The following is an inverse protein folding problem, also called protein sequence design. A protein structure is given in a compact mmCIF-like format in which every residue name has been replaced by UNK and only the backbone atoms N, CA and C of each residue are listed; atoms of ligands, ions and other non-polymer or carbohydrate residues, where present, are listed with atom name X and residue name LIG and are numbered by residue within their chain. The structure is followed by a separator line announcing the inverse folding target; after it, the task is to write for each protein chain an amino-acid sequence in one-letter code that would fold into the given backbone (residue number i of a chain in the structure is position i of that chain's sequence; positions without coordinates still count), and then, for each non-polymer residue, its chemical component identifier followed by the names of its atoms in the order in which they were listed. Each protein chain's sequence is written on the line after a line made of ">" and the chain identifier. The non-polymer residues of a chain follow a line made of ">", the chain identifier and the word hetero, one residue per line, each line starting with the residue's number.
data_IF_965047049351
#
_entry.id   IF_965047049351
#
_cell.length_a   1.000
_cell.length_b   1.000
_cell.length_c   1.000
_cell.angle_alpha   90.00
_cell.angle_beta   90.00
_cell.angle_gamma   90.00
#
_symmetry.space_group_name_H-M   'P 1'
#
loop_
_entity.id
_entity.type
_entity.pdbx_description
1 polymer ?
#
# COMPACT_ATOMS: atom_id res chain seq x y z
N UNK A 1 29.93 -62.62 -51.77
CA UNK A 1 29.31 -61.33 -51.91
C UNK A 1 28.02 -61.74 -50.67
N UNK A 2 28.53 -61.22 -49.55
CA UNK A 2 27.09 -60.85 -48.62
C UNK A 2 27.95 -60.25 -47.18
N UNK A 3 26.94 -58.42 -47.46
CA UNK A 3 27.46 -57.92 -46.34
C UNK A 3 27.24 -58.26 -44.87
N UNK A 4 27.96 -57.88 -43.91
CA UNK A 4 28.05 -57.48 -42.47
C UNK A 4 27.29 -56.03 -42.29
N UNK A 5 26.15 -56.15 -41.96
CA UNK A 5 25.53 -55.21 -41.09
C UNK A 5 25.87 -55.48 -39.58
N UNK A 6 27.15 -54.21 -39.19
CA UNK A 6 27.46 -53.99 -37.78
C UNK A 6 25.49 -53.11 -37.25
N UNK A 7 25.26 -53.87 -36.24
CA UNK A 7 23.75 -52.99 -35.69
C UNK A 7 24.81 -51.84 -34.42
N UNK A 8 24.67 -51.10 -34.42
CA UNK A 8 24.74 -49.69 -33.73
C UNK A 8 24.01 -49.67 -32.72
N UNK A 9 24.12 -50.10 -31.54
CA UNK A 9 22.88 -49.84 -30.25
C UNK A 9 23.11 -48.07 -29.86
N UNK A 10 21.75 -47.09 -29.81
CA UNK A 10 22.14 -45.82 -29.32
C UNK A 10 22.38 -45.79 -27.96
N UNK A 11 23.60 -45.62 -27.81
CA UNK A 11 23.85 -45.64 -26.10
C UNK A 11 22.91 -43.83 -25.96
N UNK A 12 21.30 -44.01 -24.88
CA UNK A 12 21.03 -42.70 -24.36
C UNK A 12 21.73 -42.87 -22.87
N UNK A 13 22.10 -41.16 -23.07
CA UNK A 13 22.96 -40.63 -21.92
C UNK A 13 21.80 -40.30 -21.59
N UNK A 14 21.54 -41.03 -19.97
CA UNK A 14 20.27 -40.28 -19.39
C UNK A 14 21.61 -39.51 -18.52
N UNK A 15 21.45 -38.14 -18.73
CA UNK A 15 21.64 -37.32 -17.91
C UNK A 15 21.28 -36.92 -16.18
N UNK A 16 21.74 -36.75 -15.72
CA UNK A 16 21.01 -36.69 -13.94
C UNK A 16 20.58 -34.96 -14.46
N UNK A 17 19.05 -34.70 -14.25
CA UNK A 17 18.51 -33.59 -13.95
C UNK A 17 19.02 -33.30 -12.52
N UNK A 18 20.11 -32.72 -12.32
CA UNK A 18 20.64 -32.16 -10.73
C UNK A 18 19.26 -30.68 -10.82
N UNK A 19 18.22 -30.68 -10.18
CA UNK A 19 17.12 -30.13 -9.46
C UNK A 19 18.36 -29.35 -8.67
N UNK A 20 19.08 -28.33 -8.74
CA UNK A 20 19.97 -27.66 -8.54
C UNK A 20 18.12 -26.61 -7.67
N UNK A 21 17.95 -27.14 -6.39
CA UNK A 21 17.47 -25.87 -5.29
C UNK A 21 18.27 -24.51 -5.14
N UNK A 22 17.21 -23.49 -6.15
CA UNK A 22 17.51 -22.54 -6.01
C UNK A 22 16.88 -22.04 -4.81
N UNK A 23 18.30 -21.74 -3.91
CA UNK A 23 17.82 -21.38 -2.32
C UNK A 23 17.47 -19.65 -2.56
N UNK A 24 16.75 -19.39 -3.30
CA UNK A 24 16.55 -18.00 -3.52
C UNK A 24 16.65 -17.56 -1.75
N UNK A 25 17.96 -16.67 -1.87
CA UNK A 25 17.86 -15.49 0.04
C UNK A 25 16.56 -15.53 -0.20
N UNK A 26 16.35 -15.47 0.79
CA UNK A 26 14.95 -15.02 1.13
C UNK A 26 14.71 -13.54 1.51
N UNK A 27 14.47 -12.92 0.74
CA UNK A 27 14.12 -11.35 0.93
C UNK A 27 13.59 -10.79 1.87
N UNK A 28 13.70 -10.13 2.91
CA UNK A 28 13.53 -9.51 3.95
C UNK A 28 13.10 -8.21 4.37
N UNK A 29 12.11 -7.40 4.20
CA UNK A 29 12.06 -5.69 4.51
C UNK A 29 10.82 -5.78 5.19
N UNK A 30 11.11 -4.34 5.67
CA UNK A 30 10.41 -3.80 5.78
C UNK A 30 9.33 -2.23 4.90
N UNK A 31 8.70 -1.80 5.41
CA UNK A 31 7.80 -0.32 4.93
C UNK A 31 6.52 0.14 6.27
N UNK A 32 6.20 1.11 6.04
CA UNK A 32 5.85 2.16 7.38
C UNK A 32 4.24 2.62 6.55
N UNK A 33 3.41 2.75 6.99
CA UNK A 33 2.19 3.51 6.83
C UNK A 33 1.66 4.59 7.50
N UNK A 34 1.32 5.49 6.98
CA UNK A 34 0.71 6.94 7.55
C UNK A 34 -0.49 7.27 6.94
N UNK A 35 -1.44 7.50 7.22
CA UNK A 35 -2.77 8.27 7.10
C UNK A 35 -3.17 9.66 7.73
N UNK A 36 -3.97 10.40 6.67
CA UNK A 36 -4.73 11.43 7.62
C UNK A 36 -3.90 12.24 8.16
N UNK A 37 -3.04 12.66 8.05
CA UNK A 37 -2.26 13.72 8.93
C UNK A 37 -2.56 14.92 8.78
N UNK A 38 -3.43 15.57 8.13
CA UNK A 38 -4.41 16.54 8.07
C UNK A 38 -3.61 18.23 9.33
N UNK A 39 -1.92 18.63 8.42
CA UNK A 39 -1.36 19.34 9.09
C UNK A 39 -1.81 20.86 8.84
N UNK A 40 -2.81 21.01 9.77
CA UNK A 40 -3.05 22.64 9.31
C UNK A 40 -2.42 23.84 9.73
N UNK A 41 -3.18 24.81 9.03
CA UNK A 41 -2.12 26.49 9.30
C UNK A 41 -2.21 26.38 10.57
N UNK A 42 -3.49 26.17 11.06
CA UNK A 42 -3.60 26.42 12.87
C UNK A 42 -2.58 26.08 13.70
N UNK A 43 -1.87 24.92 13.87
CA UNK A 43 -0.73 24.74 14.20
C UNK A 43 -0.85 23.15 15.10
N UNK A 44 -1.92 23.49 15.70
CA UNK A 44 -2.33 22.39 16.59
C UNK A 44 -2.00 20.76 15.79
N UNK A 45 -2.07 20.33 14.69
CA UNK A 45 -2.37 18.94 14.13
C UNK A 45 -0.39 18.33 13.92
N UNK A 46 0.30 19.57 14.03
CA UNK A 46 1.44 18.97 13.39
C UNK A 46 2.66 18.69 14.65
N UNK A 47 2.32 18.89 16.23
CA UNK A 47 3.13 18.46 17.21
C UNK A 47 2.33 17.36 17.23
N UNK A 48 1.40 16.53 17.33
CA UNK A 48 1.08 15.05 17.46
C UNK A 48 1.09 14.49 16.01
N UNK A 49 1.59 14.77 14.79
CA UNK A 49 1.32 14.29 13.96
C UNK A 49 3.67 14.23 13.43
N UNK A 50 4.56 15.01 14.53
CA UNK A 50 5.55 14.80 14.86
C UNK A 50 6.27 14.00 15.85
N UNK A 51 5.23 13.94 16.75
CA UNK A 51 5.36 12.85 17.78
C UNK A 51 4.71 11.25 17.04
N UNK A 52 4.16 10.96 16.06
CA UNK A 52 3.91 9.93 15.63
C UNK A 52 5.10 9.46 14.39
N UNK A 53 5.86 10.60 13.83
CA UNK A 53 7.32 9.98 13.57
C UNK A 53 8.14 10.00 14.11
N UNK A 54 8.04 10.25 15.46
CA UNK A 54 9.65 10.22 16.36
C UNK A 54 9.62 8.40 16.93
N UNK A 55 7.82 8.42 16.98
CA UNK A 55 7.54 7.03 17.77
C UNK A 55 8.04 6.01 16.68
N UNK A 56 7.50 6.62 15.50
CA UNK A 56 8.21 5.52 14.21
C UNK A 56 9.86 5.29 14.16
N UNK A 57 10.48 6.91 14.30
CA UNK A 57 12.03 6.59 13.89
C UNK A 57 12.77 5.59 15.21
N UNK A 58 11.76 5.64 16.42
CA UNK A 58 12.17 4.88 17.77
C UNK A 58 11.99 3.76 17.73
N UNK A 59 10.85 3.36 16.69
CA UNK A 59 10.19 1.53 16.93
C UNK A 59 11.18 0.90 15.56
N UNK A 60 12.01 1.57 15.06
CA UNK A 60 12.64 1.06 13.42
C UNK A 60 12.05 0.82 12.04
N UNK A 61 12.02 2.30 11.66
CA UNK A 61 11.46 2.59 10.53
C UNK A 61 12.07 1.35 9.58
N UNK A 62 11.16 1.09 9.06
CA UNK A 62 11.61 0.31 7.49
C UNK A 62 12.33 0.65 6.32
N UNK A 63 12.29 0.26 5.20
CA UNK A 63 12.77 1.09 4.24
C UNK A 63 12.72 2.04 3.61
N UNK A 64 11.20 2.18 3.53
CA UNK A 64 10.16 3.45 3.06
C UNK A 64 8.93 3.59 3.73
N UNK A 65 8.13 4.86 3.72
CA UNK A 65 6.67 5.06 4.38
C UNK A 65 6.06 5.13 3.02
N UNK A 66 4.91 4.92 2.70
CA UNK A 66 3.74 5.07 2.20
C UNK A 66 2.75 6.29 3.34
N UNK A 67 2.23 7.20 2.84
CA UNK A 67 1.39 8.08 2.86
C UNK A 67 0.11 7.52 2.22
N UNK A 68 -1.31 7.86 3.63
CA UNK A 68 -2.21 7.06 3.00
C UNK A 68 -3.39 8.55 2.49
N UNK A 69 -2.63 9.81 2.13
CA UNK A 69 -3.65 11.03 2.05
C UNK A 69 -4.40 11.48 2.65
N UNK A 70 -5.06 12.40 2.63
CA UNK A 70 -6.06 13.48 3.55
C UNK A 70 -4.65 14.22 4.67
N UNK A 71 -3.90 15.35 4.30
CA UNK A 71 -2.84 15.87 4.01
C UNK A 71 -3.04 17.28 4.55
N UNK A 72 -4.11 17.76 3.87
CA UNK A 72 -4.72 19.26 3.99
C UNK A 72 -3.51 20.48 4.11
N UNK A 73 -2.78 20.06 4.21
CA UNK A 73 -1.07 21.01 3.72
C UNK A 73 0.00 19.55 3.76
N UNK A 74 0.14 19.38 2.23
CA UNK A 74 1.41 18.73 1.90
C UNK A 74 2.73 18.87 2.30
N UNK A 75 2.83 20.28 1.85
CA UNK A 75 4.40 21.16 2.12
C UNK A 75 4.77 20.62 3.90
N UNK A 76 3.69 20.91 4.66
CA UNK A 76 3.48 20.65 6.03
C UNK A 76 4.07 18.71 6.34
N UNK A 77 3.13 17.96 5.43
CA UNK A 77 3.33 16.96 5.98
C UNK A 77 4.79 16.86 5.81
N UNK A 78 5.40 16.77 4.77
CA UNK A 78 6.77 17.01 4.49
C UNK A 78 7.68 17.14 4.77
N UNK A 79 7.34 18.56 5.39
CA UNK A 79 8.47 19.33 6.08
C UNK A 79 8.70 18.07 7.64
N UNK A 80 7.69 17.47 7.98
CA UNK A 80 7.63 17.29 9.65
C UNK A 80 8.74 15.31 8.86
N UNK A 81 7.60 15.09 7.71
CA UNK A 81 8.69 13.89 7.58
C UNK A 81 10.19 13.85 7.40
N UNK A 82 10.17 15.26 6.77
CA UNK A 82 11.92 15.48 6.24
C UNK A 82 12.80 15.63 7.31
N UNK A 83 12.06 16.48 7.88
CA UNK A 83 12.68 16.73 9.51
C UNK A 83 12.88 15.39 10.88
N UNK A 84 11.72 14.84 10.46
CA UNK A 84 11.98 13.56 12.23
C UNK A 84 12.19 12.36 11.63
N UNK A 85 12.40 12.20 10.03
CA UNK A 85 12.51 11.09 9.55
C UNK A 85 13.27 10.58 8.57
N UNK A 86 13.49 11.66 7.44
CA UNK A 86 14.49 11.77 6.56
C UNK A 86 16.03 11.89 6.90
N UNK A 87 15.43 13.09 7.36
CA UNK A 87 17.28 13.89 7.54
C UNK A 87 17.93 12.68 8.63
N UNK A 88 17.41 12.54 9.77
CA UNK A 88 17.97 11.88 10.99
C UNK A 88 18.44 10.54 10.16
N UNK A 89 17.54 9.63 9.32
CA UNK A 89 17.94 8.40 8.98
C UNK A 89 18.98 8.57 7.80
N UNK A 90 18.96 9.45 6.58
CA UNK A 90 20.57 9.80 5.88
C UNK A 90 21.21 10.41 6.27
N UNK A 91 21.57 11.06 8.12
CA UNK A 91 22.62 11.41 8.92
C UNK A 91 23.39 10.01 9.09
N UNK A 92 22.54 8.81 9.20
CA UNK A 92 22.91 7.06 9.18
C UNK A 92 23.10 6.35 8.21
N UNK A 93 23.29 7.10 6.76
CA UNK A 93 23.29 6.91 6.05
C UNK A 93 22.15 5.68 4.93
N UNK A 94 21.38 6.10 5.77
CA UNK A 94 20.00 5.31 5.36
C UNK A 94 18.99 6.28 4.02
N UNK A 95 18.74 5.70 3.23
CA UNK A 95 17.61 6.29 2.37
C UNK A 95 16.25 6.22 3.04
N UNK A 96 15.17 6.90 2.51
CA UNK A 96 14.25 6.86 2.88
C UNK A 96 13.02 7.58 2.52
N UNK A 97 12.80 6.99 1.31
CA UNK A 97 11.50 7.46 0.17
C UNK A 97 10.53 7.55 0.86
N UNK A 98 9.38 8.55 0.71
CA UNK A 98 8.15 8.11 1.06
C UNK A 98 7.22 8.47 -0.01
N UNK A 99 6.40 7.38 -0.41
CA UNK A 99 5.49 7.52 -1.14
C UNK A 99 4.01 8.03 -1.15
N UNK A 100 3.25 8.74 -1.66
CA UNK A 100 1.57 9.43 -1.62
C UNK A 100 1.32 9.32 -2.38
N UNK A 101 0.05 9.06 -1.69
CA UNK A 101 -1.27 8.88 -2.04
C UNK A 101 -2.25 9.74 -1.72
N UNK A 102 -3.28 10.30 -2.56
CA UNK A 102 -4.26 11.25 -2.85
C UNK A 102 -5.24 11.15 -1.75
N UNK A 103 -6.36 12.02 -1.20
CA UNK A 103 -6.77 11.97 -0.22
C UNK A 103 -8.35 13.18 -0.75
N UNK A 104 -9.46 13.03 0.31
CA UNK A 104 -10.08 13.72 -0.74
C UNK A 104 -9.86 15.56 -0.13
N UNK A 105 -9.22 15.65 1.16
CA UNK A 105 -8.62 16.49 1.00
C UNK A 105 -7.54 17.20 0.37
N UNK A 106 -7.09 16.22 -0.33
CA UNK A 106 -6.30 16.69 -0.82
C UNK A 106 -6.15 17.53 -2.46
N UNK A 107 -7.23 17.28 -2.96
CA UNK A 107 -7.91 18.17 -4.52
C UNK A 107 -8.49 19.03 -3.83
N UNK A 108 -8.17 19.86 -5.04
CA UNK A 108 -8.70 21.12 -4.99
C UNK A 108 -10.30 21.54 -4.50
N UNK A 109 -10.09 22.47 -3.80
CA UNK A 109 -11.55 23.11 -3.19
C UNK A 109 -12.29 22.24 -2.50
N UNK A 110 -12.04 20.87 -2.54
CA UNK A 110 -12.58 19.95 -1.57
C UNK A 110 -13.00 20.47 -0.35
N UNK A 111 -12.47 21.17 0.58
CA UNK A 111 -12.94 22.06 1.93
C UNK A 111 -13.87 22.84 1.30
N UNK A 112 -15.58 22.67 1.11
CA UNK A 112 -16.04 23.78 1.48
C UNK A 112 -16.00 24.79 2.49
N UNK A 113 -15.45 23.96 3.64
CA UNK A 113 -15.37 24.97 5.05
C UNK A 113 -14.11 24.78 5.76
N UNK A 114 -12.81 24.65 5.26
CA UNK A 114 -11.86 24.72 6.36
C UNK A 114 -10.80 26.45 5.97
N UNK A 115 -10.93 27.05 6.91
CA UNK A 115 -9.40 28.24 6.59
C UNK A 115 -8.36 28.15 6.53
N UNK A 116 -7.97 26.83 6.81
CA UNK A 116 -6.69 26.02 6.51
C UNK A 116 -6.57 24.98 4.96
N UNK A 117 -7.64 25.38 3.88
CA UNK A 117 -7.00 24.28 2.49
C UNK A 117 -6.58 26.32 1.64
N UNK A 118 -5.60 26.57 1.08
CA UNK A 118 -5.49 27.89 0.89
C UNK A 118 -6.24 27.92 -0.83
N UNK A 119 -7.24 26.63 -1.07
CA UNK A 119 -8.59 26.20 -2.25
C UNK A 119 -7.68 26.65 -3.37
N UNK A 120 -6.16 26.58 -3.49
CA UNK A 120 -5.52 27.24 -4.57
C UNK A 120 -4.95 25.97 -5.93
N UNK A 121 -5.36 24.65 -4.81
CA UNK A 121 -4.41 23.32 -5.79
C UNK A 121 -3.06 22.89 -5.96
N UNK A 122 -2.54 24.04 -5.12
CA UNK A 122 -1.36 23.79 -4.51
C UNK A 122 -0.59 22.45 -4.03
N UNK A 123 -1.96 22.07 -3.33
CA UNK A 123 -1.31 20.51 -2.53
C UNK A 123 -1.28 19.39 -3.08
N UNK A 124 -2.25 19.34 -4.63
CA UNK A 124 -1.97 18.48 -5.64
C UNK A 124 -0.70 18.52 -6.39
N UNK A 125 -0.80 20.20 -7.02
CA UNK A 125 0.89 20.33 -7.84
C UNK A 125 2.12 20.03 -6.55
N UNK A 126 2.06 20.05 -5.66
CA UNK A 126 2.89 19.51 -4.94
C UNK A 126 3.50 18.04 -4.62
N UNK A 127 2.00 17.37 -4.56
CA UNK A 127 1.61 15.77 -4.70
C UNK A 127 2.63 15.25 -5.69
N UNK A 128 2.24 15.83 -6.82
CA UNK A 128 2.22 15.58 -8.26
C UNK A 128 4.09 16.22 -8.37
N UNK A 129 4.40 17.13 -8.15
CA UNK A 129 6.25 17.20 -7.89
C UNK A 129 7.10 16.29 -7.08
N UNK A 130 6.42 16.36 -5.82
CA UNK A 130 6.94 15.10 -5.10
C UNK A 130 6.89 13.79 -6.09
N UNK A 131 5.96 13.61 -6.34
CA UNK A 131 6.00 11.91 -7.05
C UNK A 131 6.73 11.94 -8.47
N UNK A 132 6.84 12.83 -9.29
CA UNK A 132 8.17 13.10 -9.87
C UNK A 132 9.72 12.33 -10.09
N UNK A 133 9.61 13.03 -8.18
CA UNK A 133 10.74 12.31 -8.07
C UNK A 133 11.08 11.18 -7.85
N UNK A 134 9.46 10.52 -7.22
CA UNK A 134 10.34 9.15 -6.39
C UNK A 134 10.88 7.82 -7.21
N UNK A 135 11.37 7.58 -6.32
CA UNK A 135 12.31 6.54 -6.95
C UNK A 135 11.60 5.03 -7.37
N UNK A 136 11.96 4.35 -7.73
CA UNK A 136 11.42 2.94 -8.58
C UNK A 136 10.24 3.25 -9.03
N UNK A 137 9.50 3.59 -9.58
CA UNK A 137 8.01 4.02 -10.20
C UNK A 137 8.51 2.47 -11.45
N UNK A 138 7.77 1.86 -11.67
CA UNK A 138 7.59 0.72 -12.56
C UNK A 138 6.49 0.92 -13.89
N UNK A 139 5.70 1.78 -13.08
CA UNK A 139 4.05 1.98 -14.80
C UNK A 139 3.61 3.19 -13.86
N UNK A 140 3.26 4.33 -14.34
CA UNK A 140 2.28 5.31 -14.66
C UNK A 140 1.27 5.09 -14.74
N UNK A 141 -0.31 5.65 -13.97
CA UNK A 141 -1.82 5.98 -13.75
C UNK A 141 -1.70 6.32 -15.30
N UNK A 142 -3.28 6.49 -15.86
CA UNK A 142 -3.71 6.72 -17.39
C UNK A 142 -3.50 8.70 -16.90
N UNK A 143 -2.82 9.04 -17.72
CA UNK A 143 -2.43 10.37 -17.73
C UNK A 143 -3.29 11.75 -17.75
N UNK A 144 -4.12 11.51 -18.82
CA UNK A 144 -5.17 12.48 -19.13
C UNK A 144 -6.83 12.18 -18.98
N UNK A 145 -6.87 11.92 -17.73
CA UNK A 145 -8.33 11.41 -16.94
C UNK A 145 -8.59 12.09 -15.94
N UNK A 146 -7.83 13.62 -15.31
CA UNK A 146 -8.44 14.40 -14.28
C UNK A 146 -8.95 15.65 -15.20
N UNK A 147 -10.26 16.12 -14.34
CA UNK A 147 -10.96 17.06 -14.83
C UNK A 147 -10.58 18.46 -13.77
N UNK A 148 -9.59 18.10 -12.40
CA UNK A 148 -9.50 19.20 -11.83
C UNK A 148 -7.94 20.15 -12.65
N UNK A 149 -8.08 21.26 -12.44
CA UNK A 149 -7.18 22.03 -11.99
C UNK A 149 -5.93 22.09 -12.00
N UNK A 150 -5.87 21.42 -10.75
CA UNK A 150 -4.36 21.21 -9.56
C UNK A 150 -4.03 20.27 -10.36
N UNK A 151 -4.37 19.07 -11.16
CA UNK A 151 -3.32 18.62 -12.21
C UNK A 151 -2.94 18.46 -13.43
N UNK A 152 -3.61 19.54 -14.00
CA UNK A 152 -2.96 20.04 -15.17
C UNK A 152 -3.50 19.09 -16.24
N UNK A 153 -2.76 18.48 -17.16
CA UNK A 153 -3.18 17.87 -18.36
C UNK A 153 -3.07 16.27 -18.46
N UNK A 154 -1.63 16.03 -17.82
CA UNK A 154 -1.37 14.86 -17.42
C UNK A 154 -0.83 14.48 -15.89
N UNK A 155 -1.03 15.46 -14.83
CA UNK A 155 -0.49 15.15 -13.56
C UNK A 155 -0.87 13.80 -13.09
N UNK A 156 -2.06 13.48 -13.33
CA UNK A 156 -3.11 12.36 -12.65
C UNK A 156 -2.09 11.06 -13.27
N UNK A 157 -1.03 10.93 -14.00
CA UNK A 157 -0.60 9.72 -14.05
C UNK A 157 0.95 9.64 -12.86
N UNK A 158 1.02 10.47 -11.67
CA UNK A 158 2.38 10.79 -11.08
C UNK A 158 1.31 10.86 -9.89
N UNK A 159 -0.03 10.54 -9.68
CA UNK A 159 -0.67 9.99 -8.38
C UNK A 159 -1.45 8.94 -8.60
N UNK A 160 -1.65 8.02 -9.63
CA UNK A 160 -1.89 6.64 -9.69
C UNK A 160 -0.69 6.06 -10.54
N UNK A 161 0.17 5.26 -9.96
CA UNK A 161 1.33 4.93 -10.54
C UNK A 161 1.45 3.47 -9.30
N UNK A 162 2.18 2.44 -10.05
CA UNK A 162 3.16 1.78 -9.46
C UNK A 162 4.47 1.23 -8.91
N UNK A 163 5.19 0.40 -8.41
CA UNK A 163 6.47 0.42 -7.92
C UNK A 163 6.89 -0.95 -7.45
N UNK A 164 8.19 -1.11 -7.26
CA UNK A 164 8.92 -2.62 -6.60
C UNK A 164 9.40 -2.34 -5.77
N UNK A 165 9.34 -2.96 -4.30
CA UNK A 165 10.47 -3.41 -3.73
C UNK A 165 10.47 -4.84 -3.74
N UNK A 166 11.72 -5.50 -3.57
CA UNK A 166 12.12 -6.66 -3.41
C UNK A 166 11.21 -7.22 -4.03
N UNK A 167 10.51 -8.83 -3.22
CA UNK A 167 9.37 -9.43 -3.87
C UNK A 167 7.92 -8.74 -3.56
N UNK A 168 7.78 -7.72 -3.53
CA UNK A 168 6.64 -7.00 -3.81
C UNK A 168 6.28 -6.00 -4.51
N UNK A 169 5.00 -5.75 -4.93
CA UNK A 169 4.83 -4.75 -5.93
C UNK A 169 3.85 -3.98 -4.99
N UNK A 170 3.45 -2.54 -5.69
CA UNK A 170 2.94 -1.85 -4.66
C UNK A 170 2.34 -0.76 -5.57
N UNK A 171 0.86 -0.73 -5.47
CA UNK A 171 -0.11 -0.21 -6.20
C UNK A 171 -0.31 1.33 -5.77
N UNK A 172 -0.28 2.71 -5.88
CA UNK A 172 -0.87 3.85 -5.32
C UNK A 172 -1.77 4.25 -6.33
N UNK A 173 -3.05 4.59 -5.84
CA UNK A 173 -4.27 4.85 -6.65
C UNK A 173 -4.46 6.32 -6.02
N UNK A 174 -5.14 6.89 -6.94
CA UNK A 174 -5.78 8.36 -6.74
C UNK A 174 -7.22 8.18 -7.68
N UNK A 175 -8.54 7.99 -6.41
CA UNK A 175 -9.55 7.50 -6.76
C UNK A 175 -10.59 9.12 -6.84
N UNK A 176 -9.60 10.25 -6.93
CA UNK A 176 -10.05 11.73 -6.97
C UNK A 176 -10.17 12.40 -8.07
N UNK A 177 -8.57 12.04 -8.81
CA UNK A 177 -8.40 12.48 -10.43
C UNK A 177 -9.59 12.92 -10.94
N UNK A 178 -10.38 11.75 -11.23
CA UNK A 178 -11.58 11.79 -12.10
C UNK A 178 -12.83 12.89 -12.03
N UNK A 179 -13.34 13.19 -10.50
CA UNK A 179 -14.06 13.90 -10.10
C UNK A 179 -14.23 15.41 -10.42
N UNK A 180 -15.14 15.59 -10.45
CA UNK A 180 -15.82 17.01 -10.73
C UNK A 180 -16.41 17.84 -9.55
N UNK A 181 -16.55 19.16 -9.30
CA UNK A 181 -17.22 20.42 -8.64
C UNK A 181 -19.15 19.51 -9.17
N UNK A 182 -19.75 19.77 -8.23
CA UNK A 182 -19.58 19.07 -6.91
C UNK A 182 -18.96 18.20 -5.41
N UNK A 183 -18.80 16.99 -6.77
CA UNK A 183 -18.54 16.24 -6.20
C UNK A 183 -17.41 15.35 -6.20
N UNK A 184 -15.78 16.34 -6.21
CA UNK A 184 -14.96 15.98 -6.42
C UNK A 184 -14.26 15.35 -5.02
N UNK A 185 -14.89 15.35 -4.07
CA UNK A 185 -14.41 14.45 -2.41
C UNK A 185 -14.90 13.22 -2.38
N UNK A 186 -15.91 12.54 -3.33
CA UNK A 186 -16.08 11.31 -3.73
C UNK A 186 -15.20 10.19 -4.40
N UNK A 187 -15.05 9.38 -3.68
CA UNK A 187 -13.87 8.49 -4.74
C UNK A 187 -14.51 7.96 -5.74
N UNK A 188 -13.93 7.63 -6.62
CA UNK A 188 -14.49 7.00 -8.34
C UNK A 188 -13.66 5.63 -8.67
N UNK A 189 -14.08 4.86 -8.82
CA UNK A 189 -13.47 3.88 -9.42
C UNK A 189 -13.36 3.58 -10.62
N UNK A 190 -13.47 4.20 -11.75
CA UNK A 190 -13.74 4.30 -13.16
C UNK A 190 -13.46 3.29 -13.97
N UNK A 191 -13.67 2.79 -15.35
CA UNK A 191 -13.26 1.83 -15.73
C UNK A 191 -12.01 1.70 -16.39
N UNK A 192 -11.44 3.38 -16.72
CA UNK A 192 -10.30 3.46 -16.98
C UNK A 192 -9.10 3.06 -15.98
N UNK A 193 -9.51 3.38 -14.66
CA UNK A 193 -8.71 3.22 -13.42
C UNK A 193 -8.79 1.58 -13.13
N UNK A 194 -9.99 0.73 -13.19
CA UNK A 194 -10.04 -0.66 -13.05
C UNK A 194 -9.32 -1.26 -13.93
N UNK A 195 -9.66 -0.87 -15.73
CA UNK A 195 -8.66 -1.60 -16.61
C UNK A 195 -7.12 -1.10 -16.18
N UNK A 196 -6.82 -0.53 -15.49
CA UNK A 196 -5.26 -0.01 -15.60
C UNK A 196 -4.99 -0.58 -14.22
N UNK A 197 -5.42 -0.76 -13.42
CA UNK A 197 -5.35 -1.87 -12.30
C UNK A 197 -5.13 -3.60 -12.42
N UNK A 198 -6.11 -4.07 -13.54
CA UNK A 198 -5.88 -4.91 -14.16
C UNK A 198 -4.76 -5.59 -14.96
N UNK A 199 -4.39 -4.54 -15.33
CA UNK A 199 -3.42 -4.89 -16.87
C UNK A 199 -1.83 -4.43 -15.90
N UNK A 200 -2.36 -3.72 -14.40
CA UNK A 200 -0.88 -3.99 -13.48
C UNK A 200 -0.42 -5.20 -13.10
N UNK A 201 -1.72 -5.56 -12.28
CA UNK A 201 -1.70 -6.85 -11.75
C UNK A 201 -1.52 -7.96 -12.75
N UNK A 202 -1.77 -7.76 -14.34
CA UNK A 202 -1.37 -8.80 -15.35
C UNK A 202 0.15 -8.70 -15.30
N UNK A 203 1.00 -7.53 -15.15
CA UNK A 203 2.27 -7.23 -15.77
C UNK A 203 3.43 -8.15 -14.69
N UNK A 204 3.02 -7.58 -13.70
CA UNK A 204 4.17 -7.90 -12.63
C UNK A 204 4.20 -9.47 -12.11
N UNK A 205 5.42 -9.87 -11.90
CA UNK A 205 5.53 -11.39 -11.51
C UNK A 205 5.37 -11.41 -9.94
N UNK A 206 5.51 -10.19 -9.09
CA UNK A 206 5.69 -10.36 -7.56
C UNK A 206 4.90 -10.53 -7.02
N UNK A 207 5.46 -11.42 -5.75
CA UNK A 207 4.85 -11.97 -4.82
C UNK A 207 3.79 -11.86 -3.87
N UNK A 208 4.18 -10.36 -3.34
CA UNK A 208 3.69 -9.94 -2.49
C UNK A 208 2.90 -8.32 -3.21
N UNK A 209 1.50 -8.03 -3.01
CA UNK A 209 0.96 -7.14 -3.82
C UNK A 209 0.53 -6.00 -2.69
N UNK A 210 0.70 -4.75 -2.66
CA UNK A 210 -0.07 -4.08 -1.36
C UNK A 210 -0.95 -3.18 -2.58
N UNK A 211 -2.12 -2.54 -2.35
CA UNK A 211 -2.56 -1.89 -2.95
C UNK A 211 -2.79 -1.07 -2.05
N UNK A 212 -2.88 0.46 -2.24
CA UNK A 212 -3.39 1.89 -1.56
C UNK A 212 -4.00 2.78 -2.17
N UNK A 213 -4.66 3.05 -1.36
CA UNK A 213 -6.17 3.91 -1.49
C UNK A 213 -6.83 5.11 -0.69
N UNK A 214 -7.22 5.47 -0.66
CA UNK A 214 -7.62 6.58 0.56
C UNK A 214 -8.63 5.98 1.40
N UNK A 215 -9.75 5.89 0.64
CA UNK A 215 -10.98 5.25 0.92
C UNK A 215 -11.07 3.80 1.12
N UNK A 216 -11.41 3.13 1.92
CA UNK A 216 -11.77 2.07 2.06
C UNK A 216 -13.06 1.50 1.22
N UNK A 217 -12.69 0.07 0.91
CA UNK A 217 -14.00 -0.62 0.14
C UNK A 217 -14.80 -1.36 0.99
N UNK A 218 -14.85 -1.80 1.88
CA UNK A 218 -15.85 -2.08 2.56
C UNK A 218 -16.04 -1.93 3.69
N UNK A 219 -17.08 -2.01 4.60
CA UNK A 219 -17.12 -1.96 5.91
C UNK A 219 -16.09 -2.72 6.81
N UNK A 220 -15.70 -2.39 8.37
CA UNK A 220 -14.44 -3.31 8.88
C UNK A 220 -14.94 -2.50 9.83
N UNK A 221 -14.10 -3.95 11.42
CA UNK A 221 -14.62 -3.62 12.87
C UNK A 221 -13.58 -2.80 13.24
N UNK A 222 -13.80 -1.32 14.36
CA UNK A 222 -12.72 -0.51 14.49
C UNK A 222 -12.38 -1.45 16.09
N UNK A 223 -10.89 -1.57 16.04
CA UNK A 223 -10.30 -2.59 17.51
C UNK A 223 -10.10 -1.19 18.16
N UNK A 224 -10.74 -0.91 18.69
CA UNK A 224 -10.48 0.06 20.07
C UNK A 224 -10.91 0.03 21.22
N UNK A 225 -9.72 -0.36 22.01
CA UNK A 225 -10.18 -0.87 23.63
C UNK A 225 -10.81 -1.60 24.00
N UNK A 226 -11.11 -2.37 23.47
CA UNK A 226 -12.01 -3.68 23.54
C UNK A 226 -13.41 -3.35 23.27
N UNK A 227 -13.85 -2.56 22.84
CA UNK A 227 -15.10 -1.83 22.01
C UNK A 227 -14.93 -2.39 20.60
N UNK A 228 -15.91 -2.89 19.68
CA UNK A 228 -16.07 -3.48 18.57
C UNK A 228 -17.11 -2.61 18.01
N UNK A 229 -16.88 -1.38 16.76
CA UNK A 229 -17.83 -0.74 16.17
C UNK A 229 -17.78 -1.30 14.72
N UNK A 230 -18.51 -1.15 14.26
CA UNK A 230 -18.55 -1.02 12.37
C UNK A 230 -18.40 0.38 12.14
N UNK A 231 -16.94 0.37 11.12
CA UNK A 231 -16.60 1.48 10.29
C UNK A 231 -17.15 1.27 8.83
N UNK A 232 -18.52 1.80 8.83
CA UNK A 232 -18.46 1.87 7.24
C UNK A 232 -17.56 2.88 6.38
N UNK A 233 -17.40 2.54 5.15
CA UNK A 233 -16.31 2.93 4.14
C UNK A 233 -16.47 4.26 4.18
N UNK A 234 -17.58 5.53 4.00
CA UNK A 234 -17.73 6.94 4.21
C UNK A 234 -18.48 6.70 2.90
N UNK A 235 -18.12 8.40 2.23
CA UNK A 235 -19.14 8.29 1.46
C UNK A 235 -18.41 7.97 -0.41
N UNK A 236 -19.30 7.10 -0.94
CA UNK A 236 -18.66 5.79 -1.53
C UNK A 236 -18.39 6.33 -3.22
N UNK A 237 -16.80 5.54 -3.69
CA UNK A 237 -17.47 4.95 -5.13
C UNK A 237 -18.43 4.11 -5.09
N UNK A 238 -18.90 4.21 -6.31
CA UNK A 238 -20.60 3.82 -6.96
C UNK A 238 -20.22 2.08 -6.59
N UNK A 239 -21.83 1.66 -6.08
CA UNK A 239 -21.45 -0.13 -5.17
C UNK A 239 -21.19 -1.03 -6.14
N UNK A 240 -21.50 -0.41 -7.57
CA UNK A 240 -20.63 -1.72 -8.72
C UNK A 240 -19.32 -1.65 -9.06
N UNK A 241 -19.01 -0.38 -9.11
CA UNK A 241 -17.72 -0.03 -9.20
C UNK A 241 -16.65 -0.68 -8.48
N UNK A 242 -17.01 -0.62 -7.07
CA UNK A 242 -16.96 -1.11 -5.80
C UNK A 242 -16.74 -2.21 -5.72
N UNK A 243 -17.58 -2.93 -5.58
CA UNK A 243 -17.77 -4.49 -6.04
C UNK A 243 -17.24 -4.94 -7.22
N UNK A 244 -16.70 -4.26 -8.27
CA UNK A 244 -16.32 -5.12 -9.45
C UNK A 244 -14.69 -4.56 -8.80
N UNK A 245 -14.12 -3.75 -8.48
CA UNK A 245 -12.54 -3.53 -7.97
C UNK A 245 -11.91 -4.54 -6.79
N UNK A 246 -13.21 -4.93 -6.15
CA UNK A 246 -12.42 -6.07 -4.80
C UNK A 246 -12.56 -6.97 -4.77
N UNK A 247 -13.59 -7.14 -6.30
CA UNK A 247 -13.64 -9.11 -7.00
C UNK A 247 -12.08 -8.66 -7.58
N UNK A 248 -12.16 -8.25 -8.19
CA UNK A 248 -10.64 -7.73 -9.34
C UNK A 248 -9.38 -7.89 -8.37
N UNK A 249 -9.29 -7.45 -7.10
CA UNK A 249 -8.30 -7.47 -6.05
C UNK A 249 -8.23 -8.70 -5.61
N UNK A 250 -9.36 -9.22 -5.02
CA UNK A 250 -9.41 -10.85 -4.22
C UNK A 250 -9.35 -11.75 -5.40
N UNK A 251 -9.14 -11.38 -6.78
CA UNK A 251 -9.39 -12.68 -8.01
C UNK A 251 -7.90 -13.22 -8.08
N UNK A 252 -7.00 -12.27 -7.69
CA UNK A 252 -5.41 -12.46 -7.30
C UNK A 252 -4.40 -12.76 -6.16
N UNK A 253 -4.81 -13.95 -5.61
CA UNK A 253 -4.05 -14.48 -4.52
C UNK A 253 -2.57 -13.62 -4.26
N UNK A 254 -1.88 -13.08 -5.05
CA UNK A 254 -0.90 -12.18 -5.07
C UNK A 254 -0.90 -11.00 -4.34
N UNK A 255 -2.47 -10.31 -4.18
CA UNK A 255 -2.96 -9.34 -3.17
C UNK A 255 -2.92 -9.42 -2.11
N UNK A 256 -1.99 -8.97 -0.82
CA UNK A 256 -2.16 -9.41 0.44
C UNK A 256 -2.83 -8.59 1.17
N UNK A 257 -3.03 -6.75 0.41
CA UNK A 257 -3.76 -6.04 1.27
C UNK A 257 -4.32 -5.22 0.40
N UNK A 258 -5.30 -4.30 0.65
CA UNK A 258 -5.59 -2.86 0.36
C UNK A 258 -5.74 -2.06 2.05
N UNK A 259 -4.90 -0.87 1.50
CA UNK A 259 -4.34 -0.09 2.92
C UNK A 259 -5.40 1.26 2.04
N UNK A 260 -6.04 1.58 3.38
CA UNK A 260 -6.61 2.92 3.37
C UNK A 260 -6.50 4.02 4.72
N UNK A 261 -6.95 5.23 4.04
CA UNK A 261 -7.52 6.02 5.47
C UNK A 261 -8.65 6.52 5.83
N UNK A 262 -9.02 7.72 5.67
CA UNK A 262 -10.44 8.48 5.59
C UNK A 262 -11.06 8.33 6.20
N UNK A 263 -11.48 7.33 7.19
CA UNK A 263 -12.33 7.06 8.25
C UNK A 263 -11.64 7.65 9.64
N UNK A 264 -10.51 7.97 10.03
CA UNK A 264 -9.33 8.12 11.21
C UNK A 264 -9.60 7.18 11.95
N UNK A 265 -10.30 5.71 11.73
CA UNK A 265 -10.78 4.73 12.72
C UNK A 265 -9.69 3.23 12.38
N UNK A 266 -8.58 3.02 13.05
CA UNK A 266 -7.75 1.78 12.86
C UNK A 266 -8.59 0.52 13.43
N UNK A 267 -8.57 -0.11 11.92
CA UNK A 267 -9.33 -1.58 11.78
C UNK A 267 -9.08 -2.34 10.73
N UNK A 268 -9.10 -4.05 10.39
CA UNK A 268 -8.94 -4.25 9.91
C UNK A 268 -10.08 -5.52 9.26
N UNK A 269 -10.10 -6.09 7.88
CA UNK A 269 -11.12 -7.29 7.72
C UNK A 269 -10.21 -7.73 6.89
N UNK A 270 -10.80 -9.16 6.97
CA UNK A 270 -10.43 -10.05 5.84
C UNK A 270 -11.32 -10.69 4.97
N UNK A 271 -11.03 -11.06 4.09
CA UNK A 271 -11.73 -11.81 2.84
C UNK A 271 -11.20 -13.00 1.93
N UNK A 272 -11.25 -14.17 2.43
CA UNK A 272 -10.30 -14.86 1.84
C UNK A 272 -9.01 -14.37 2.13
N UNK A 273 -7.56 -14.78 1.18
CA UNK A 273 -6.79 -14.31 1.22
C UNK A 273 -6.33 -12.80 1.44
N UNK A 274 -7.35 -11.95 1.03
CA UNK A 274 -7.40 -9.87 0.96
C UNK A 274 -7.41 -9.73 1.93
N UNK A 275 -6.84 -8.58 2.76
CA UNK A 275 -6.76 -7.99 3.93
C UNK A 275 -7.39 -6.62 3.72
N UNK A 276 -8.64 -6.01 3.65
CA UNK A 276 -8.38 -4.36 4.19
C UNK A 276 -8.10 -3.48 5.71
N UNK A 277 -7.35 -2.87 5.25
CA UNK A 277 -6.57 -2.42 6.85
C UNK A 277 -6.46 -0.72 6.68
N UNK A 278 -7.71 -0.26 7.59
CA UNK A 278 -7.86 1.52 7.30
C UNK A 278 -6.80 2.07 8.28
N UNK A 279 -5.86 2.81 8.40
CA UNK A 279 -4.97 3.87 9.14
C UNK A 279 -6.19 4.23 9.88
N UNK A 280 -6.09 4.69 10.80
CA UNK A 280 -6.37 6.00 11.97
C UNK A 280 -5.77 7.18 11.48
N UNK A 281 -6.01 8.31 11.95
CA UNK A 281 -5.27 9.42 11.89
C UNK A 281 -3.66 8.63 12.51
N UNK A 282 -2.95 9.94 12.01
CA UNK A 282 -1.57 10.01 12.29
C UNK A 282 -1.33 11.17 13.62
N UNK A 283 -2.16 11.60 13.54
CA UNK A 283 -2.24 13.31 14.16
C UNK A 283 -2.73 12.97 15.80
N UNK A 284 -3.27 12.96 16.14
CA UNK A 284 -4.43 13.54 17.54
C UNK A 284 -5.03 12.20 18.55
N UNK A 285 -5.48 11.94 18.93
CA UNK A 285 -6.25 10.78 19.95
C UNK A 285 -6.46 9.85 19.12
N UNK A 286 -5.59 8.60 19.50
CA UNK A 286 -5.42 7.10 18.81
C UNK A 286 -4.97 7.24 18.05
N UNK A 287 -3.67 8.21 17.84
CA UNK A 287 -2.97 8.53 16.41
C UNK A 287 -2.01 7.18 15.96
N UNK A 288 -2.40 6.55 14.99
CA UNK A 288 -1.77 4.95 14.88
C UNK A 288 -0.57 5.45 13.60
N UNK A 289 0.26 4.51 13.32
CA UNK A 289 1.56 4.07 12.30
C UNK A 289 1.35 2.55 12.20
N UNK A 290 1.48 1.89 10.65
CA UNK A 290 1.47 0.63 10.71
C UNK A 290 2.86 0.48 10.46
N UNK A 291 3.43 -0.49 10.70
CA UNK A 291 4.69 -1.50 10.12
C UNK A 291 4.68 -2.46 9.47
N UNK A 292 4.71 -3.50 8.39
CA UNK A 292 4.76 -4.18 7.55
C UNK A 292 5.92 -5.16 7.50
N UNK A 293 6.38 -6.15 7.59
CA UNK A 293 7.15 -6.84 7.44
C UNK A 293 6.83 -7.57 6.50
N UNK A 294 7.82 -8.23 5.07
CA UNK A 294 7.96 -8.84 4.43
C UNK A 294 8.94 -9.80 4.81
N UNK A 295 9.20 -11.09 5.23
CA UNK A 295 10.15 -12.08 5.03
C UNK A 295 9.69 -13.47 4.11
N UNK A 296 10.32 -13.53 3.12
CA UNK A 296 10.12 -14.60 2.14
C UNK A 296 8.46 -14.33 1.89
N UNK A 297 8.22 -15.53 1.75
CA UNK A 297 6.33 -15.83 2.00
C UNK A 297 5.70 -15.11 3.11
N UNK A 298 6.50 -14.58 3.98
CA UNK A 298 5.39 -14.45 5.23
C UNK A 298 5.63 -12.70 5.49
N UNK A 299 4.18 -12.78 5.72
CA UNK A 299 3.67 -10.84 5.72
C UNK A 299 2.89 -10.78 7.32
N UNK A 300 3.71 -9.68 7.60
CA UNK A 300 2.93 -9.51 8.95
C UNK A 300 2.72 -8.06 9.38
N UNK A 301 1.77 -7.53 9.63
CA UNK A 301 1.37 -5.91 9.95
C UNK A 301 1.43 -5.72 11.57
N UNK A 302 2.43 -4.50 12.30
CA UNK A 302 2.12 -4.23 13.42
C UNK A 302 1.80 -2.74 13.41
N UNK A 303 1.06 -2.65 14.22
CA UNK A 303 -0.08 -1.46 14.39
C UNK A 303 0.31 -0.80 15.70
N UNK A 304 0.85 0.01 15.88
CA UNK A 304 0.98 0.85 16.90
C UNK A 304 0.25 2.48 17.38
N UNK A 305 -0.41 2.38 18.46
CA UNK A 305 -1.38 3.21 18.45
C UNK A 305 -1.26 3.58 19.80
N UNK A 306 -1.27 4.86 19.81
CA UNK A 306 -1.46 5.80 21.36
C UNK A 306 -3.17 5.47 21.81
N UNK A 307 -2.74 5.16 23.05
CA UNK A 307 -3.62 4.82 23.98
C UNK A 307 -3.43 5.22 25.61
N UNK A 308 -3.81 6.84 26.01
CA UNK A 308 -4.02 6.80 27.61
C UNK A 308 -2.22 7.60 27.82
N UNK A 309 -2.10 7.79 26.83
CA UNK A 309 -0.34 8.58 26.93
C UNK A 309 0.98 7.59 26.23
N UNK A 310 0.27 6.57 25.98
CA UNK A 310 1.81 5.20 25.45
C UNK A 310 0.88 4.24 24.20
N UNK A 311 2.12 4.22 23.48
CA UNK A 311 1.61 3.07 22.25
C UNK A 311 1.89 1.63 22.67
N UNK A 312 0.76 1.02 21.72
CA UNK A 312 0.27 -0.28 22.05
C UNK A 312 0.30 -0.71 21.06
N UNK A 313 0.58 -1.90 20.83
CA UNK A 313 1.08 -3.13 19.62
C UNK A 313 -0.01 -3.93 19.34
N UNK A 314 -0.56 -3.60 18.33
CA UNK A 314 -1.62 -4.82 17.98
C UNK A 314 -0.60 -5.52 16.37
N UNK A 315 0.19 -6.80 16.49
CA UNK A 315 0.56 -7.80 15.80
C UNK A 315 -0.56 -8.59 15.28
N UNK A 316 -0.49 -8.54 13.44
CA UNK A 316 -1.63 -8.90 12.44
C UNK A 316 -0.04 -10.01 11.12
N UNK A 317 -0.62 -11.35 11.83
CA UNK A 317 -0.18 -12.35 9.98
C UNK A 317 -1.30 -12.10 9.39
N UNK A 318 -0.86 -11.56 8.38
CA UNK A 318 -1.53 -11.22 6.91
C UNK A 318 -1.40 -12.90 6.39
N UNK A 319 -0.36 -13.08 6.08
CA UNK A 319 0.36 -14.38 5.11
C UNK A 319 1.08 -15.20 5.90
N UNK A 320 0.85 -16.13 6.47
CA UNK A 320 1.54 -17.51 7.74
C UNK A 320 2.89 -17.67 6.53
N UNK A 321 3.52 -18.04 6.90
CA UNK A 321 4.61 -19.72 6.28
C UNK A 321 4.38 -20.60 5.89
N UNK A 322 3.82 -21.04 4.74
CA UNK A 322 3.53 -22.42 4.55
C UNK A 322 4.34 -23.43 5.07
N UNK A 323 3.62 -24.09 5.97
CA UNK A 323 4.23 -25.52 6.72
C UNK A 323 4.20 -26.05 5.80
N UNK A 324 5.71 -26.88 5.26
CA UNK A 324 5.93 -27.69 4.54
C UNK A 324 5.50 -29.08 5.09
N UNK A 325 3.91 -29.33 4.70
CA UNK A 325 3.73 -30.73 4.87
C UNK A 325 4.14 -31.82 4.62
N UNK A 326 4.98 -32.31 5.13
CA UNK A 326 5.99 -33.55 5.46
C UNK A 326 5.37 -34.68 3.97
N UNK A 327 5.49 -35.06 2.72
CA UNK A 327 4.37 -36.06 2.53
C UNK A 327 4.17 -37.42 3.42
N UNK A 328 3.15 -37.52 3.90
CA UNK A 328 2.69 -38.81 4.22
C UNK A 328 3.80 -40.15 4.20
N UNK A 329 4.46 -40.19 4.72
CA UNK A 329 4.94 -41.84 4.10
C UNK A 329 3.75 -42.56 4.47
N UNK A 330 3.20 -42.92 2.93
CA UNK A 330 2.27 -44.21 2.77
C UNK A 330 3.26 -45.55 3.02
N UNK A 331 3.21 -45.64 4.00
CA UNK A 331 4.06 -47.27 4.74
C UNK A 331 2.65 -47.89 3.62
N UNK A 332 3.49 -48.87 2.72
CA UNK A 332 2.48 -49.65 2.32
C UNK A 332 2.77 -50.83 3.30
N UNK A 333 1.70 -51.69 3.51
CA UNK A 333 1.29 -52.93 3.96
C UNK A 333 2.11 -54.37 3.45
N UNK A 334 3.29 -54.42 3.77
CA UNK A 334 3.84 -55.82 3.51
C UNK A 334 2.34 -56.70 3.81
N UNK A 335 2.14 -57.76 3.01
CA UNK A 335 2.79 -59.21 2.40
C UNK A 335 3.20 -59.36 1.19
#
# INVERSE_FOLDING_TARGET
>A
MSSGLRRILPVVLLLPLIFAAVCSGQESFSFDFLADTHTSPAGAPVEGFSATCEHLLQAGPGDFLILGGDYDNFGRTREVIERVLVKPLAEKGRKYPFYVTVGNHDVVGASNDKKDDDGTGLQTQAIIAHSRQLPGIVRRGPASRSKLAGYGRDGAQYTTYSFDHGNAHFIILDLFSENSYPNRGNAVMSRALLDWVKDDLARTDKKHIFVVGHRPCLSYTERRGGRKSEVPPGHLIEQGEREAFWNLLKGDSRVVAYLSGHTHRFGMKQDGTLWQIGAARARDNWKTHLSFTIDGDRVSCRAFREENGRYVEYDQTLRPLLTQTQPSETTAPRP
#
